data_IF_068150469454
#
_entry.id   IF_068150469454
#
_cell.length_a   1.000
_cell.length_b   1.000
_cell.length_c   1.000
_cell.angle_alpha   90.00
_cell.angle_beta   90.00
_cell.angle_gamma   90.00
#
_symmetry.space_group_name_H-M   'P 1'
#
loop_
_entity.id
_entity.type
_entity.pdbx_description
1 polymer ?
#
# COMPACT_ATOMS: atom_id res chain seq x y z
N UNK A 1 14.25 13.81 13.02
CA UNK A 1 13.31 15.48 12.21
C UNK A 1 12.01 15.35 13.26
N UNK A 2 11.57 16.46 12.98
CA UNK A 2 10.17 16.81 13.37
C UNK A 2 9.18 16.33 12.16
N UNK A 3 8.07 15.47 12.81
CA UNK A 3 7.08 15.10 11.57
C UNK A 3 6.61 16.08 10.48
N UNK A 4 6.15 17.29 11.40
CA UNK A 4 6.19 18.43 10.44
C UNK A 4 6.51 19.08 9.19
N UNK A 5 7.84 18.82 9.86
CA UNK A 5 8.97 19.34 9.09
C UNK A 5 9.19 18.55 7.90
N UNK A 6 8.86 17.26 7.88
CA UNK A 6 9.56 16.15 6.80
C UNK A 6 8.19 16.20 6.22
N UNK A 7 6.98 16.05 6.52
CA UNK A 7 5.65 15.99 6.00
C UNK A 7 5.73 17.69 4.73
N UNK A 8 6.01 18.45 5.38
CA UNK A 8 6.65 19.74 4.06
C UNK A 8 7.43 20.06 3.26
N UNK A 9 8.40 19.24 3.87
CA UNK A 9 9.78 18.12 2.21
C UNK A 9 9.06 17.71 1.58
N UNK A 10 8.52 16.71 1.72
CA UNK A 10 7.64 15.99 1.51
C UNK A 10 6.44 16.39 0.48
N UNK A 11 6.02 17.35 0.49
CA UNK A 11 5.10 18.15 -0.14
C UNK A 11 6.19 19.08 -1.30
N UNK A 12 7.05 19.37 -1.08
CA UNK A 12 8.12 20.58 -1.92
C UNK A 12 8.48 19.36 -3.30
N UNK A 13 8.88 18.16 -2.35
CA UNK A 13 9.77 17.13 -3.35
C UNK A 13 8.30 16.84 -4.62
N UNK A 14 7.35 16.40 -3.94
CA UNK A 14 5.98 16.12 -5.31
C UNK A 14 6.16 17.07 -5.67
N UNK A 15 5.72 18.42 -5.68
CA UNK A 15 5.52 19.81 -6.41
C UNK A 15 6.67 19.80 -7.10
N UNK A 16 7.93 19.42 -7.17
CA UNK A 16 9.02 19.70 -8.00
C UNK A 16 8.67 18.27 -9.24
N UNK A 17 8.37 17.48 -8.28
CA UNK A 17 8.22 16.16 -9.37
C UNK A 17 7.44 16.66 -10.34
N UNK A 18 6.20 17.12 -10.19
CA UNK A 18 5.13 17.18 -10.60
C UNK A 18 5.17 18.20 -11.80
N UNK A 19 5.90 19.36 -11.91
CA UNK A 19 6.65 19.92 -12.36
C UNK A 19 7.53 19.98 -13.53
N UNK A 20 8.55 18.82 -13.31
CA UNK A 20 9.58 18.23 -13.83
C UNK A 20 9.09 17.08 -15.10
N UNK A 21 7.95 16.88 -14.38
CA UNK A 21 7.25 15.83 -15.61
C UNK A 21 6.21 16.66 -16.31
N UNK A 22 5.17 17.60 -15.90
CA UNK A 22 5.40 18.94 -17.16
C UNK A 22 5.75 18.77 -18.40
N UNK A 23 4.57 19.27 -19.36
CA UNK A 23 5.68 19.37 -20.40
C UNK A 23 5.61 20.86 -20.84
N UNK A 24 5.66 22.25 -19.46
CA UNK A 24 5.22 23.52 -19.57
C UNK A 24 7.07 23.72 -19.27
N UNK A 25 7.98 23.10 -19.38
CA UNK A 25 9.44 23.61 -18.78
C UNK A 25 10.12 23.13 -20.09
N UNK A 26 11.22 24.05 -20.21
CA UNK A 26 12.34 23.48 -21.25
C UNK A 26 13.14 22.21 -20.18
N UNK A 27 14.30 22.13 -21.06
CA UNK A 27 15.19 20.94 -20.22
C UNK A 27 16.37 21.42 -19.32
N UNK A 28 16.47 22.85 -19.25
CA UNK A 28 17.43 23.69 -18.75
C UNK A 28 16.95 23.93 -17.50
N UNK A 29 15.40 24.50 -17.14
CA UNK A 29 14.69 24.70 -16.22
C UNK A 29 14.21 23.23 -15.31
N UNK A 30 14.10 21.96 -15.97
CA UNK A 30 14.28 20.59 -15.32
C UNK A 30 15.13 20.41 -14.74
N UNK A 31 16.24 20.59 -15.63
CA UNK A 31 17.96 20.10 -14.79
C UNK A 31 18.19 21.08 -13.60
N UNK A 32 17.67 21.96 -13.32
CA UNK A 32 17.61 23.33 -12.70
C UNK A 32 16.55 22.75 -11.03
N UNK A 33 15.79 22.54 -11.48
CA UNK A 33 14.17 21.56 -10.47
C UNK A 33 15.02 20.15 -10.18
N UNK A 34 15.51 19.18 -11.20
CA UNK A 34 16.12 18.34 -10.30
C UNK A 34 16.82 18.34 -9.31
N UNK A 35 18.36 19.58 -9.85
CA UNK A 35 19.03 19.60 -8.40
C UNK A 35 18.11 20.16 -6.85
N UNK A 36 17.43 20.96 -7.24
CA UNK A 36 16.65 21.51 -5.97
C UNK A 36 15.80 20.07 -5.21
N UNK A 37 15.47 18.83 -6.39
CA UNK A 37 15.01 17.91 -5.73
C UNK A 37 15.58 17.21 -5.11
N UNK A 38 17.29 16.43 -5.47
CA UNK A 38 18.26 16.03 -5.00
C UNK A 38 19.04 16.75 -3.55
N UNK A 39 18.78 18.09 -4.28
CA UNK A 39 19.76 18.86 -2.27
C UNK A 39 18.45 18.48 -1.01
N UNK A 40 17.48 18.53 -1.77
CA UNK A 40 16.48 18.33 -0.50
C UNK A 40 16.31 16.39 -0.24
N UNK A 41 16.41 15.73 -1.09
CA UNK A 41 16.21 14.37 -0.64
C UNK A 41 17.58 13.52 0.33
N UNK A 42 18.94 14.56 -0.79
CA UNK A 42 20.13 14.10 0.27
C UNK A 42 20.22 15.09 1.90
N UNK A 43 19.78 16.24 1.92
CA UNK A 43 19.81 17.08 2.88
C UNK A 43 18.78 16.40 4.04
N UNK A 44 17.94 15.45 3.76
CA UNK A 44 16.73 15.09 4.54
C UNK A 44 16.62 13.15 4.65
N UNK A 45 17.48 13.09 3.97
CA UNK A 45 17.97 11.69 3.83
C UNK A 45 16.55 10.65 3.04
N UNK A 46 15.59 11.20 2.40
CA UNK A 46 14.44 10.90 1.45
C UNK A 46 14.56 10.27 0.01
N UNK A 47 14.55 8.58 0.36
CA UNK A 47 14.96 8.07 -0.77
C UNK A 47 13.38 8.18 -1.55
N UNK A 48 13.51 8.74 -2.48
CA UNK A 48 12.17 9.23 -3.16
C UNK A 48 11.93 8.49 -4.22
N UNK A 49 12.82 7.10 -4.55
CA UNK A 49 12.22 6.56 -5.51
C UNK A 49 11.31 5.17 -5.80
N UNK A 50 10.46 5.81 -4.54
CA UNK A 50 9.45 4.96 -3.95
C UNK A 50 8.37 6.36 -4.40
N UNK A 51 7.18 6.21 -5.34
CA UNK A 51 5.87 6.80 -5.24
C UNK A 51 5.52 6.80 -3.56
N UNK A 52 5.27 5.89 -3.09
CA UNK A 52 4.91 5.78 -1.92
C UNK A 52 4.88 6.76 -0.77
N UNK A 53 6.44 7.55 -0.97
CA UNK A 53 6.75 8.50 0.06
C UNK A 53 5.94 10.10 -0.64
N UNK A 54 5.25 9.85 -1.60
CA UNK A 54 4.25 11.22 -1.73
C UNK A 54 3.35 11.02 -1.69
N UNK A 55 2.51 9.86 -0.98
CA UNK A 55 0.99 9.77 -1.10
C UNK A 55 0.55 10.16 0.40
N UNK A 56 1.06 10.40 1.07
CA UNK A 56 0.86 11.00 2.38
C UNK A 56 0.97 12.67 2.16
N UNK A 57 1.53 12.81 1.83
CA UNK A 57 2.12 14.15 1.56
C UNK A 57 1.00 15.26 1.25
N UNK A 58 0.50 16.75 1.40
CA UNK A 58 -0.49 17.32 0.69
C UNK A 58 0.40 17.74 -0.25
N UNK A 59 -0.77 18.20 -1.34
CA UNK A 59 -0.44 18.71 -2.40
C UNK A 59 0.15 20.80 -2.03
N UNK A 60 0.96 21.56 -2.52
CA UNK A 60 1.37 22.68 -1.70
C UNK A 60 0.14 23.67 -2.53
N UNK A 61 -0.13 23.21 -3.50
CA UNK A 61 -1.02 24.37 -4.50
C UNK A 61 -2.24 24.00 -3.44
N UNK A 62 -3.02 23.26 -2.86
CA UNK A 62 -3.88 22.35 -1.96
C UNK A 62 -3.30 23.16 -0.46
N UNK A 63 -2.31 23.28 0.17
CA UNK A 63 -1.82 23.98 0.71
C UNK A 63 -1.82 25.44 1.14
N UNK A 64 -1.38 26.06 -0.31
CA UNK A 64 -1.54 27.29 -0.13
C UNK A 64 -3.22 28.01 -0.57
N UNK A 65 -4.01 27.04 -1.78
CA UNK A 65 -5.24 28.14 -1.95
C UNK A 65 -6.22 27.68 -0.69
N UNK A 66 -5.87 26.68 0.04
CA UNK A 66 -7.16 26.46 0.97
C UNK A 66 -7.59 27.70 1.53
N UNK A 67 -6.70 28.34 1.74
CA UNK A 67 -6.93 30.11 2.05
C UNK A 67 -7.75 30.73 1.53
N UNK A 68 -7.24 31.07 0.22
CA UNK A 68 -7.66 31.79 -1.14
C UNK A 68 -9.31 31.78 -0.89
N UNK A 69 -9.60 33.14 -1.22
CA UNK A 69 -11.35 33.19 -2.03
C UNK A 69 -11.23 32.61 -3.31
N UNK A 70 -12.02 31.76 -3.87
CA UNK A 70 -12.19 31.11 -5.12
C UNK A 70 -12.98 32.17 -5.61
N UNK A 71 -12.64 32.72 -6.73
CA UNK A 71 -13.80 33.49 -7.51
C UNK A 71 -14.74 32.84 -8.46
N UNK A 72 -15.93 33.58 -8.31
CA UNK A 72 -17.25 32.91 -9.21
C UNK A 72 -16.98 32.24 -10.53
N UNK A 73 -15.84 32.85 -11.11
CA UNK A 73 -15.31 32.37 -12.56
C UNK A 73 -14.65 31.09 -12.67
N UNK A 74 -13.88 31.38 -11.30
CA UNK A 74 -13.23 30.04 -11.02
C UNK A 74 -13.89 28.82 -10.33
N UNK A 75 -14.70 28.95 -9.83
CA UNK A 75 -16.20 28.26 -9.34
C UNK A 75 -17.12 27.60 -10.33
N UNK A 76 -17.38 28.56 -11.17
CA UNK A 76 -18.02 27.81 -12.66
C UNK A 76 -16.84 27.07 -13.29
N UNK A 77 -15.66 27.35 -13.37
CA UNK A 77 -15.06 27.05 -14.25
C UNK A 77 -15.15 25.23 -13.89
N UNK A 78 -14.47 25.32 -12.85
CA UNK A 78 -14.38 23.89 -11.36
C UNK A 78 -15.52 23.17 -11.98
N UNK A 79 -16.78 23.33 -11.73
CA UNK A 79 -17.97 23.01 -12.18
C UNK A 79 -18.02 22.28 -13.49
N UNK A 80 -17.75 23.17 -14.73
CA UNK A 80 -17.97 22.56 -15.82
C UNK A 80 -16.66 21.46 -15.81
N UNK A 81 -15.44 21.51 -15.66
CA UNK A 81 -14.58 20.60 -15.22
C UNK A 81 -14.88 19.16 -14.72
N UNK A 82 -15.72 19.25 -14.09
CA UNK A 82 -16.43 18.29 -13.08
C UNK A 82 -17.63 17.98 -14.03
N UNK A 83 -18.11 18.16 -14.52
CA UNK A 83 -19.44 17.71 -15.57
C UNK A 83 -18.69 17.14 -16.80
N UNK A 84 -17.19 17.45 -17.36
CA UNK A 84 -16.65 16.90 -17.97
C UNK A 84 -16.25 15.61 -17.81
N UNK A 85 -15.58 15.71 -16.29
CA UNK A 85 -15.16 14.28 -15.84
C UNK A 85 -15.90 13.33 -15.24
N UNK A 86 -16.89 13.75 -14.87
CA UNK A 86 -18.12 13.06 -15.30
C UNK A 86 -18.67 12.03 -16.31
N UNK A 87 -18.88 12.57 -17.54
CA UNK A 87 -18.90 12.05 -19.49
C UNK A 87 -17.91 11.29 -19.32
N UNK A 88 -16.62 11.59 -19.30
CA UNK A 88 -15.15 10.47 -18.96
C UNK A 88 -15.53 9.27 -18.81
N UNK A 89 -16.14 9.48 -16.87
CA UNK A 89 -16.33 8.33 -16.02
C UNK A 89 -17.75 7.18 -16.65
N UNK A 90 -18.54 8.17 -17.14
CA UNK A 90 -19.75 7.14 -17.87
C UNK A 90 -19.33 6.60 -19.36
N UNK A 91 -17.80 6.46 -19.85
CA UNK A 91 -17.58 6.04 -20.64
C UNK A 91 -16.48 5.35 -20.57
N UNK A 92 -16.21 5.16 -19.31
CA UNK A 92 -15.11 4.35 -19.07
C UNK A 92 -13.65 5.12 -19.27
N UNK A 93 -13.69 5.89 -19.49
CA UNK A 93 -12.63 6.73 -19.86
C UNK A 93 -11.74 7.87 -18.43
N UNK A 94 -11.54 6.17 -17.12
CA UNK A 94 -10.76 6.85 -16.01
C UNK A 94 -9.72 7.95 -15.65
N UNK A 95 -9.13 7.48 -16.66
CA UNK A 95 -7.49 7.94 -16.89
C UNK A 95 -7.63 9.94 -16.95
N UNK A 96 -8.80 10.44 -17.77
CA UNK A 96 -9.15 11.75 -18.51
C UNK A 96 -10.08 12.26 -17.15
N UNK A 97 -11.11 11.26 -16.90
CA UNK A 97 -11.74 11.86 -15.50
C UNK A 97 -10.73 12.16 -14.40
N UNK A 98 -10.02 11.41 -14.03
CA UNK A 98 -9.05 11.84 -13.09
C UNK A 98 -8.43 13.20 -13.34
N UNK A 99 -7.63 13.25 -14.89
CA UNK A 99 -7.39 15.25 -15.07
C UNK A 99 -8.35 16.04 -14.88
N UNK A 100 -9.13 15.54 -15.34
CA UNK A 100 -10.56 16.77 -15.45
C UNK A 100 -10.29 17.15 -13.89
N UNK A 101 -10.92 16.03 -12.96
CA UNK A 101 -11.38 16.23 -11.68
C UNK A 101 -10.07 17.08 -10.72
N UNK A 102 -8.83 16.44 -11.03
CA UNK A 102 -7.47 17.59 -10.67
C UNK A 102 -7.32 18.59 -11.06
N UNK A 103 -7.84 19.44 -12.40
CA UNK A 103 -7.88 20.96 -12.76
C UNK A 103 -8.96 21.33 -11.71
N UNK A 104 -10.55 20.57 -11.51
CA UNK A 104 -11.22 21.31 -10.54
C UNK A 104 -11.12 21.35 -9.35
N UNK A 105 -10.46 20.62 -8.38
CA UNK A 105 -9.65 20.86 -7.55
C UNK A 105 -8.53 21.83 -7.22
N UNK A 106 -7.72 22.10 -8.44
CA UNK A 106 -6.98 23.35 -8.50
C UNK A 106 -7.34 24.73 -8.79
N UNK A 107 -8.69 24.35 -9.41
CA UNK A 107 -9.24 25.76 -9.03
C UNK A 107 -10.50 26.05 -8.10
N UNK A 108 -10.85 25.02 -7.65
CA UNK A 108 -11.97 25.14 -6.29
C UNK A 108 -11.49 24.14 -5.59
N UNK A 109 -11.09 24.25 -4.64
CA UNK A 109 -10.42 23.08 -3.52
C UNK A 109 -11.30 22.77 -2.45
N UNK A 110 -11.77 24.03 -2.19
CA UNK A 110 -12.94 23.41 -1.19
C UNK A 110 -14.28 23.10 -1.46
N UNK A 111 -14.81 22.11 -2.57
CA UNK A 111 -15.92 21.71 -3.15
C UNK A 111 -15.22 20.23 -3.14
N UNK A 112 -15.91 19.26 -2.00
CA UNK A 112 -16.08 17.72 -1.62
C UNK A 112 -16.32 17.23 -2.64
N UNK A 113 -17.32 17.46 -3.42
CA UNK A 113 -17.77 16.58 -5.08
C UNK A 113 -16.83 16.34 -5.45
N UNK A 114 -15.43 17.06 -6.08
CA UNK A 114 -14.81 17.10 -6.63
C UNK A 114 -14.10 15.98 -6.32
N UNK A 115 -13.16 15.64 -5.08
CA UNK A 115 -12.39 14.96 -4.33
C UNK A 115 -13.24 13.47 -4.17
N UNK A 116 -14.42 13.95 -3.91
CA UNK A 116 -15.64 12.18 -4.02
C UNK A 116 -15.54 11.38 -5.25
N UNK A 117 -15.50 12.59 -6.41
CA UNK A 117 -15.86 12.14 -7.49
C UNK A 117 -14.49 11.29 -8.23
N UNK A 118 -13.47 12.35 -7.89
CA UNK A 118 -11.91 11.72 -8.28
C UNK A 118 -11.63 10.30 -7.81
N UNK A 119 -12.33 10.08 -6.30
CA UNK A 119 -12.04 8.60 -5.63
C UNK A 119 -12.82 7.59 -6.64
N UNK A 120 -13.75 7.79 -6.85
CA UNK A 120 -14.28 7.19 -7.59
C UNK A 120 -13.75 6.29 -8.92
N UNK A 121 -13.19 7.61 -9.38
CA UNK A 121 -11.98 7.63 -10.68
C UNK A 121 -10.72 7.11 -10.47
N UNK A 122 -10.43 6.84 -9.23
CA UNK A 122 -9.36 5.69 -8.58
C UNK A 122 -9.76 4.87 -8.41
N UNK A 123 -10.78 4.76 -7.46
CA UNK A 123 -11.51 3.19 -7.37
C UNK A 123 -11.57 2.45 -8.86
N UNK A 124 -11.83 2.33 -9.94
CA UNK A 124 -12.01 1.93 -10.85
C UNK A 124 -10.75 1.65 -11.72
N UNK A 125 -9.86 2.16 -11.44
CA UNK A 125 -8.42 2.44 -11.85
C UNK A 125 -7.37 1.23 -10.56
N UNK A 126 -7.97 0.77 -9.53
CA UNK A 126 -7.65 -0.17 -8.88
C UNK A 126 -6.24 0.66 -7.81
N UNK A 127 -6.49 2.26 -7.69
CA UNK A 127 -5.29 3.05 -6.76
C UNK A 127 -6.24 3.12 -5.32
N UNK A 128 -6.32 1.82 -4.68
CA UNK A 128 -7.35 1.94 -3.62
C UNK A 128 -6.86 2.83 -2.44
N UNK A 129 -5.32 3.33 -2.23
CA UNK A 129 -4.82 4.01 -1.43
C UNK A 129 -4.94 5.55 -2.24
N UNK A 130 -5.47 6.04 -3.00
CA UNK A 130 -5.55 7.27 -3.67
C UNK A 130 -7.20 7.30 -3.39
N UNK A 131 -7.89 6.73 -4.08
CA UNK A 131 -9.32 6.26 -3.18
C UNK A 131 -9.86 6.84 -1.48
N UNK A 132 -8.54 6.28 -0.83
CA UNK A 132 -8.90 6.45 0.29
C UNK A 132 -8.49 8.07 0.87
N UNK A 133 -7.43 8.37 -0.08
CA UNK A 133 -7.10 9.96 0.68
C UNK A 133 -7.59 10.93 -0.03
N UNK A 134 -8.56 10.73 -1.41
CA UNK A 134 -10.30 11.98 -1.60
C UNK A 134 -11.05 11.56 -1.08
N UNK A 135 -11.38 10.33 -0.78
CA UNK A 135 -12.47 10.17 0.50
C UNK A 135 -12.39 11.13 2.01
N UNK A 136 -11.34 11.13 2.67
CA UNK A 136 -11.01 11.36 3.26
C UNK A 136 -11.17 12.89 3.53
N UNK A 137 -10.72 13.36 2.47
CA UNK A 137 -10.62 14.98 2.27
C UNK A 137 -11.73 15.57 1.91
N UNK A 138 -12.57 14.80 1.23
CA UNK A 138 -14.31 15.14 0.92
C UNK A 138 -14.53 15.24 2.11
N UNK A 139 -14.59 13.82 2.95
CA UNK A 139 -15.65 13.72 4.12
C UNK A 139 -15.06 15.20 5.28
N UNK A 140 -13.46 15.57 5.26
CA UNK A 140 -13.36 16.46 6.03
C UNK A 140 -13.79 17.91 5.23
N UNK A 141 -13.50 18.05 4.23
CA UNK A 141 -14.69 19.56 3.38
C UNK A 141 -16.17 19.15 4.05
N UNK A 142 -16.98 18.32 3.85
CA UNK A 142 -18.39 17.69 3.94
C UNK A 142 -18.56 16.33 3.68
N UNK A 143 -18.83 15.86 5.70
CA UNK A 143 -19.15 14.28 5.22
C UNK A 143 -20.54 14.31 4.85
N UNK A 144 -20.60 12.96 3.57
CA UNK A 144 -20.98 12.66 2.98
C UNK A 144 -21.56 11.15 3.02
N UNK A 145 -23.13 10.54 2.81
CA UNK A 145 -22.96 8.93 2.71
C UNK A 145 -22.20 8.70 1.52
N UNK A 146 -22.38 9.22 0.70
CA UNK A 146 -21.78 9.28 -0.65
C UNK A 146 -20.33 8.55 -0.44
N UNK A 147 -19.34 9.38 0.18
CA UNK A 147 -17.81 9.79 0.29
C UNK A 147 -17.93 8.26 1.26
N UNK A 148 -18.13 8.16 2.62
CA UNK A 148 -18.23 7.30 3.36
C UNK A 148 -18.32 5.92 2.88
N UNK A 149 -19.43 5.47 2.18
CA UNK A 149 -19.53 4.51 1.20
C UNK A 149 -18.60 4.20 -0.09
N UNK A 150 -17.81 5.06 -0.35
CA UNK A 150 -16.69 4.73 -1.52
C UNK A 150 -15.37 4.69 -0.52
N UNK A 151 -15.12 5.17 0.69
CA UNK A 151 -14.06 4.69 1.75
C UNK A 151 -14.37 3.23 1.98
N UNK A 152 -15.96 3.25 2.38
CA UNK A 152 -16.07 2.04 2.58
C UNK A 152 -15.42 0.42 1.68
N UNK A 153 -15.59 0.98 0.23
CA UNK A 153 -15.65 0.15 -0.78
C UNK A 153 -14.07 0.15 -0.89
N UNK A 154 -13.42 1.30 -0.97
CA UNK A 154 -11.79 1.54 -0.80
C UNK A 154 -11.38 0.55 -0.04
N UNK A 155 -11.79 0.73 1.24
CA UNK A 155 -11.16 -0.27 2.15
C UNK A 155 -11.53 -1.84 2.01
N UNK A 156 -12.62 -1.98 1.80
CA UNK A 156 -13.03 -3.24 0.91
C UNK A 156 -12.02 -4.31 0.35
N UNK A 157 -12.17 -3.09 -1.06
CA UNK A 157 -10.77 -4.13 -2.14
C UNK A 157 -9.51 -4.24 -1.37
N UNK A 158 -8.84 -3.71 -0.59
CA UNK A 158 -7.72 -3.86 0.38
C UNK A 158 -8.35 -4.58 1.73
N UNK A 159 -9.00 -5.36 1.91
CA UNK A 159 -9.18 -6.14 3.02
C UNK A 159 -9.09 -5.61 4.46
N UNK A 160 -9.18 -4.38 4.19
CA UNK A 160 -9.42 -3.36 5.72
C UNK A 160 -10.44 -3.70 5.87
N UNK A 161 -11.27 -4.85 6.52
CA UNK A 161 -12.50 -5.12 6.56
C UNK A 161 -13.05 -4.58 7.51
N UNK A 162 -12.36 -4.29 8.89
CA UNK A 162 -13.26 -3.14 10.15
C UNK A 162 -13.29 -2.01 9.50
N UNK A 163 -12.12 -1.38 8.98
CA UNK A 163 -12.27 0.28 8.46
C UNK A 163 -13.12 -0.08 7.25
N UNK A 164 -13.65 -0.79 6.25
CA UNK A 164 -14.57 -0.65 5.83
C UNK A 164 -15.99 -0.49 6.02
N UNK A 165 -16.13 -1.69 7.47
CA UNK A 165 -17.11 -1.65 8.10
C UNK A 165 -17.50 -0.45 9.28
N UNK A 166 -16.83 0.30 9.13
CA UNK A 166 -16.73 1.52 10.39
C UNK A 166 -17.81 2.64 9.04
N UNK A 167 -16.60 2.62 7.94
CA UNK A 167 -16.92 3.21 6.63
C UNK A 167 -18.20 3.54 6.36
N UNK A 168 -18.98 2.04 6.14
CA UNK A 168 -20.67 1.77 5.67
C UNK A 168 -21.37 2.14 6.73
N UNK A 169 -21.12 2.14 8.20
CA UNK A 169 -21.79 2.07 9.08
C UNK A 169 -22.33 3.46 9.12
N UNK A 170 -21.04 4.76 9.16
CA UNK A 170 -20.97 6.04 8.86
C UNK A 170 -21.88 6.18 7.21
N UNK A 171 -22.02 5.40 6.30
CA UNK A 171 -22.43 5.78 5.04
C UNK A 171 -24.37 5.52 5.86
N UNK A 172 -24.07 4.32 6.09
CA UNK A 172 -25.79 3.61 6.63
C UNK A 172 -26.35 4.70 7.51
N UNK A 173 -25.58 5.50 8.67
CA UNK A 173 -26.18 5.80 9.92
C UNK A 173 -26.63 7.44 8.80
N UNK A 174 -25.79 8.14 7.55
CA UNK A 174 -26.05 9.45 7.04
C UNK A 174 -27.12 8.70 5.64
N UNK A 175 -27.41 7.72 5.61
CA UNK A 175 -28.50 7.75 4.71
C UNK A 175 -28.86 5.95 4.94
N UNK A 176 -29.67 5.86 5.80
CA UNK A 176 -30.81 4.75 5.81
C UNK A 176 -31.25 3.51 5.15
N UNK A 177 -31.57 4.78 3.88
CA UNK A 177 -32.38 4.27 3.00
C UNK A 177 -31.77 3.63 1.75
N UNK A 178 -31.03 3.93 1.75
CA UNK A 178 -29.53 3.27 1.00
C UNK A 178 -28.99 1.50 1.15
N UNK A 179 -30.14 0.79 0.71
CA UNK A 179 -30.01 -0.58 0.70
C UNK A 179 -28.43 -1.16 0.61
N UNK A 180 -27.81 -0.55 -0.13
CA UNK A 180 -26.10 -0.52 -0.91
C UNK A 180 -25.05 -0.47 0.46
N UNK A 181 -25.38 0.53 1.13
CA UNK A 181 -24.73 0.68 2.47
C UNK A 181 -24.71 -0.60 3.71
N UNK A 182 -26.32 -0.78 3.75
CA UNK A 182 -26.67 -2.10 4.46
C UNK A 182 -25.81 -3.27 4.09
N UNK A 183 -26.18 -3.62 3.41
CA UNK A 183 -25.64 -5.06 2.01
C UNK A 183 -24.33 -4.94 2.45
N UNK A 184 -23.31 -3.65 2.15
CA UNK A 184 -22.25 -3.84 2.27
C UNK A 184 -21.89 -3.66 3.52
N UNK A 185 -22.08 -3.24 4.52
CA UNK A 185 -21.77 -3.58 6.06
C UNK A 185 -22.23 -4.74 6.33
N UNK A 186 -23.22 -5.46 6.28
CA UNK A 186 -23.02 -6.53 6.79
C UNK A 186 -22.08 -7.85 5.78
N UNK A 187 -21.95 -7.64 4.62
CA UNK A 187 -20.63 -8.13 4.15
C UNK A 187 -19.30 -7.90 4.62
N UNK A 188 -19.06 -6.52 4.86
CA UNK A 188 -17.92 -6.25 5.48
C UNK A 188 -17.56 -7.57 7.10
N UNK A 189 -18.75 -6.92 7.51
CA UNK A 189 -19.01 -8.06 9.16
C UNK A 189 -18.39 -9.48 8.74
N UNK A 190 -18.92 -9.87 7.83
CA UNK A 190 -19.27 -11.16 7.32
C UNK A 190 -17.52 -11.78 7.11
N UNK A 191 -17.00 -10.60 6.30
CA UNK A 191 -15.51 -11.00 6.10
C UNK A 191 -14.44 -11.09 7.14
N UNK A 192 -15.38 -10.01 7.81
CA UNK A 192 -14.26 -9.84 9.17
C UNK A 192 -14.12 -11.17 10.36
N UNK A 193 -15.43 -11.75 10.37
CA UNK A 193 -15.70 -12.95 11.16
C UNK A 193 -14.93 -13.87 10.51
N UNK A 194 -15.12 -14.34 8.93
CA UNK A 194 -14.23 -15.22 8.38
C UNK A 194 -12.68 -15.10 8.38
N UNK A 195 -12.27 -13.95 8.59
CA UNK A 195 -10.66 -13.85 8.46
C UNK A 195 -10.00 -14.82 9.87
N UNK A 196 -8.74 -15.75 9.69
CA UNK A 196 -8.34 -16.27 10.66
C UNK A 196 -7.49 -15.22 11.40
N UNK A 197 -7.81 -15.51 12.94
CA UNK A 197 -7.01 -14.62 13.78
C UNK A 197 -5.20 -14.16 13.00
N UNK A 198 -4.90 -12.81 13.26
CA UNK A 198 -3.68 -12.49 13.07
C UNK A 198 -3.23 -12.61 11.32
N UNK A 199 -4.39 -12.69 10.51
CA UNK A 199 -4.44 -12.00 8.88
C UNK A 199 -4.46 -10.39 8.95
N UNK A 200 -3.15 -10.55 8.15
CA UNK A 200 -2.62 -9.14 7.66
C UNK A 200 -3.32 -8.07 6.77
N UNK A 201 -4.20 -7.32 7.36
CA UNK A 201 -4.84 -6.46 6.80
C UNK A 201 -4.54 -5.19 5.94
N UNK A 202 -4.79 -4.52 4.89
CA UNK A 202 -4.30 -3.61 4.21
C UNK A 202 -2.61 -3.69 3.90
N UNK A 203 -1.91 -4.92 3.82
CA UNK A 203 -0.49 -4.97 3.49
C UNK A 203 -0.57 -4.28 1.88
N UNK A 204 0.26 -3.10 2.16
CA UNK A 204 0.46 -2.24 0.61
C UNK A 204 1.51 -3.62 0.35
N UNK A 205 1.72 -3.76 -1.20
CA UNK A 205 2.51 -4.68 -1.51
C UNK A 205 3.81 -4.02 -1.97
N UNK A 206 4.95 -3.82 -1.26
CA UNK A 206 6.24 -3.00 -1.46
C UNK A 206 6.68 -3.97 -2.74
N UNK A 207 7.20 -3.15 -3.53
CA UNK A 207 7.65 -3.88 -4.83
C UNK A 207 8.53 -5.21 -4.43
N UNK A 208 9.68 -4.73 -3.05
CA UNK A 208 10.77 -5.40 -2.61
C UNK A 208 10.42 -6.34 -1.74
N UNK A 209 9.40 -6.90 -1.11
CA UNK A 209 9.13 -8.01 -0.23
C UNK A 209 9.27 -9.11 -0.95
N UNK A 210 10.48 -9.84 -0.43
CA UNK A 210 10.98 -10.84 -1.04
C UNK A 210 10.43 -11.89 -0.05
N UNK A 211 9.30 -12.74 -0.78
CA UNK A 211 8.45 -13.38 -0.13
C UNK A 211 8.57 -14.79 0.78
N UNK A 212 9.94 -14.89 1.12
CA UNK A 212 11.13 -16.09 1.94
C UNK A 212 11.68 -15.36 3.18
N UNK A 213 11.71 -14.32 3.00
CA UNK A 213 12.54 -13.52 3.99
C UNK A 213 11.98 -14.03 5.72
N UNK A 214 12.78 -14.90 6.09
CA UNK A 214 12.26 -15.94 7.26
C UNK A 214 12.88 -15.00 8.56
N UNK A 215 13.91 -13.85 8.34
CA UNK A 215 14.28 -13.06 9.68
C UNK A 215 12.99 -11.96 9.70
N UNK A 216 12.04 -11.76 8.90
CA UNK A 216 10.86 -11.16 9.51
C UNK A 216 9.70 -11.76 10.06
N UNK A 217 10.02 -13.30 9.94
CA UNK A 217 9.35 -14.55 10.72
C UNK A 217 9.74 -14.29 11.87
N UNK A 218 10.94 -14.56 12.17
CA UNK A 218 11.24 -15.16 13.25
C UNK A 218 10.98 -13.61 14.21
N UNK A 219 11.20 -12.39 13.45
CA UNK A 219 11.40 -11.25 14.76
C UNK A 219 10.32 -10.56 15.05
N UNK A 220 8.81 -11.70 14.43
CA UNK A 220 7.82 -10.95 14.76
C UNK A 220 7.24 -11.67 16.13
N UNK A 221 6.95 -11.64 17.03
CA UNK A 221 6.39 -12.58 18.32
C UNK A 221 4.75 -12.96 18.13
N UNK A 222 4.18 -12.14 17.23
CA UNK A 222 3.23 -12.47 16.82
C UNK A 222 3.13 -14.03 15.43
N UNK A 223 3.92 -13.72 14.93
CA UNK A 223 4.39 -14.90 13.76
C UNK A 223 4.91 -15.75 14.74
N UNK A 224 5.40 -15.89 15.27
CA UNK A 224 6.10 -17.01 16.39
C UNK A 224 4.99 -17.75 17.17
N UNK A 225 4.09 -16.95 17.77
CA UNK A 225 3.02 -17.04 18.49
C UNK A 225 2.19 -17.99 17.68
N UNK A 226 1.72 -17.34 16.19
CA UNK A 226 1.27 -17.92 15.42
C UNK A 226 1.56 -19.41 15.12
N UNK A 227 3.01 -19.89 15.18
CA UNK A 227 3.45 -20.67 14.25
C UNK A 227 3.64 -21.49 15.48
N UNK A 228 3.94 -21.14 16.94
CA UNK A 228 3.50 -22.33 17.73
C UNK A 228 2.26 -22.86 18.27
N UNK A 229 1.37 -21.78 17.57
CA UNK A 229 -0.32 -22.54 17.64
C UNK A 229 -0.37 -23.32 16.51
N UNK A 230 0.14 -23.28 15.30
CA UNK A 230 0.09 -24.01 13.94
C UNK A 230 0.37 -25.57 14.72
N UNK A 231 1.84 -25.55 15.30
CA UNK A 231 2.79 -26.55 15.65
C UNK A 231 1.88 -27.12 16.70
N UNK A 232 1.17 -26.61 17.45
CA UNK A 232 0.40 -27.56 18.24
C UNK A 232 -0.48 -28.19 18.19
N UNK A 233 -1.31 -27.45 17.09
CA UNK A 233 -2.46 -27.96 16.41
C UNK A 233 -2.42 -29.56 15.80
N UNK A 234 -2.97 -30.35 16.74
CA UNK A 234 -3.13 -32.18 16.36
C UNK A 234 -3.27 -32.51 14.70
N UNK A 235 -3.98 -31.01 14.01
CA UNK A 235 -5.13 -31.59 12.63
C UNK A 235 -3.82 -31.66 11.76
N UNK A 236 -2.85 -30.03 12.08
CA UNK A 236 -1.70 -29.44 11.25
C UNK A 236 -0.74 -30.85 11.89
N UNK A 237 -0.33 -31.32 12.82
CA UNK A 237 0.69 -32.50 12.95
C UNK A 237 0.42 -34.04 12.48
N UNK A 238 -1.42 -34.32 12.44
CA UNK A 238 -1.89 -35.49 11.26
C UNK A 238 -1.54 -35.14 10.08
N UNK A 239 -2.01 -33.94 9.39
CA UNK A 239 -1.05 -33.59 7.76
C UNK A 239 -0.03 -33.59 7.83
N UNK A 240 1.18 -33.04 8.47
CA UNK A 240 2.45 -33.40 8.08
C UNK A 240 2.79 -34.51 8.38
N UNK A 241 2.51 -35.44 9.27
CA UNK A 241 2.55 -36.78 9.16
C UNK A 241 2.53 -37.50 7.94
N UNK A 242 1.16 -36.94 7.88
CA UNK A 242 0.35 -37.96 6.40
C UNK A 242 1.48 -37.63 4.99
N UNK A 243 2.01 -36.00 4.56
CA UNK A 243 2.58 -35.32 3.96
C UNK A 243 4.40 -35.95 4.01
N UNK A 244 5.18 -36.31 5.38
CA UNK A 244 5.93 -36.84 5.29
C UNK A 244 5.71 -38.57 5.30
N UNK A 245 4.86 -39.06 5.45
CA UNK A 245 4.12 -40.59 4.69
C UNK A 245 4.47 -40.65 3.23
N UNK A 246 3.44 -39.68 2.78
CA UNK A 246 3.69 -39.81 1.22
C UNK A 246 5.19 -39.18 0.82
N UNK A 247 5.54 -38.85 0.97
CA UNK A 247 6.86 -38.08 0.66
C UNK A 247 8.26 -39.70 1.16
N UNK A 248 8.30 -40.50 1.74
CA UNK A 248 8.82 -41.54 2.09
C UNK A 248 8.27 -42.63 1.22
N UNK A 249 6.78 -42.60 0.84
CA UNK A 249 6.31 -43.73 -0.16
C UNK A 249 6.88 -43.04 -1.63
N UNK A 250 6.61 -42.31 -1.91
CA UNK A 250 6.95 -41.47 -3.12
C UNK A 250 8.26 -41.24 -3.45
N UNK A 251 9.43 -41.33 -2.73
CA UNK A 251 10.87 -41.68 -2.87
C UNK A 251 11.80 -41.99 -1.76
N UNK A 252 12.14 -42.98 -1.65
CA UNK A 252 12.75 -43.91 -0.62
C UNK A 252 14.29 -43.80 -0.50
N UNK A 253 14.78 -43.04 -1.58
CA UNK A 253 16.16 -42.84 -2.26
C UNK A 253 16.57 -41.57 -1.84
N UNK A 254 15.49 -40.72 -1.70
CA UNK A 254 15.60 -39.26 -1.42
C UNK A 254 15.79 -38.86 0.40
N UNK A 255 15.14 -39.92 1.23
CA UNK A 255 15.33 -39.97 2.48
C UNK A 255 16.48 -40.69 3.44
N UNK A 256 16.86 -42.00 2.29
CA UNK A 256 18.76 -42.50 2.84
C UNK A 256 19.59 -41.34 2.22
N UNK A 257 19.82 -41.06 1.51
CA UNK A 257 20.44 -39.78 1.02
C UNK A 257 20.87 -38.42 1.49
N UNK A 258 19.52 -37.77 2.09
CA UNK A 258 19.00 -36.81 3.25
C UNK A 258 19.90 -37.62 4.73
N UNK A 259 19.55 -38.67 4.78
CA UNK A 259 20.29 -39.97 5.95
C UNK A 259 21.97 -38.96 6.25
N UNK A 260 22.55 -40.02 4.87
CA UNK A 260 23.73 -39.90 4.86
C UNK A 260 24.42 -38.35 4.51
N UNK A 261 23.99 -38.06 3.81
CA UNK A 261 24.65 -36.70 3.98
C UNK A 261 24.26 -35.93 5.78
N UNK A 262 23.43 -36.32 6.41
CA UNK A 262 23.30 -35.73 8.01
C UNK A 262 24.29 -36.38 8.80
N UNK A 263 24.54 -38.05 8.31
CA UNK A 263 25.30 -38.47 9.17
C UNK A 263 26.77 -38.17 8.38
N UNK A 264 27.15 -38.08 7.63
CA UNK A 264 28.53 -37.51 7.08
C UNK A 264 28.86 -35.89 7.36
N UNK A 265 27.66 -34.72 7.86
CA UNK A 265 28.37 -33.57 8.48
C UNK A 265 28.62 -33.70 9.99
N UNK A 266 28.46 -34.64 10.70
CA UNK A 266 28.47 -35.20 11.86
C UNK A 266 29.60 -36.31 12.61
N UNK A 267 30.07 -36.70 11.30
CA UNK A 267 31.22 -37.49 11.77
C UNK A 267 32.55 -36.97 11.74
N UNK A 268 32.56 -35.72 12.42
CA UNK A 268 33.97 -35.52 12.61
C UNK A 268 34.57 -36.08 13.79
N UNK A 269 35.20 -37.06 13.71
CA UNK A 269 36.02 -37.56 14.84
C UNK A 269 36.63 -36.73 15.76
N UNK A 270 36.18 -36.50 16.83
CA UNK A 270 36.95 -35.59 17.66
C UNK A 270 38.39 -35.63 17.85
N UNK A 271 39.29 -37.11 18.09
CA UNK A 271 40.32 -37.50 18.26
C UNK A 271 41.37 -37.76 16.99
N UNK A 272 41.25 -36.86 16.16
CA UNK A 272 42.36 -36.60 14.71
C UNK A 272 43.09 -35.92 14.87
N UNK A 273 44.43 -35.51 15.43
CA UNK A 273 45.58 -34.91 15.43
C UNK A 273 45.55 -33.78 14.58
N UNK A 274 45.35 -32.75 15.20
CA UNK A 274 45.57 -31.82 13.78
C UNK A 274 46.59 -31.88 13.03
N UNK A 275 46.38 -32.09 11.53
CA UNK A 275 47.45 -31.73 10.20
C UNK A 275 47.65 -29.92 10.17
N UNK A 276 49.03 -30.27 10.26
CA UNK A 276 49.67 -28.46 9.98
C UNK A 276 49.49 -28.26 9.00
N UNK A 277 48.84 -27.57 7.95
CA UNK A 277 48.77 -27.03 6.97
C UNK A 277 50.22 -26.40 6.01
N UNK A 278 51.78 -26.42 6.83
CA UNK A 278 52.68 -25.61 6.75
C UNK A 278 53.87 -26.47 5.58
N UNK A 279 53.30 -27.51 5.04
CA UNK A 279 53.88 -28.05 4.16
C UNK A 279 53.57 -28.95 2.96
N UNK A 280 53.20 -28.36 1.98
CA UNK A 280 53.49 -28.99 0.36
C UNK A 280 53.75 -27.99 -0.40
N UNK A 281 54.32 -26.78 -0.13
CA UNK A 281 55.18 -26.77 -1.62
C UNK A 281 56.45 -26.29 -1.65
N UNK A 282 57.06 -28.43 -2.21
CA UNK A 282 58.03 -28.41 -2.77
C UNK A 282 58.03 -30.28 -3.33
N UNK A 283 58.50 -29.80 -4.42
CA UNK A 283 59.21 -30.78 -5.44
C UNK A 283 58.17 -31.79 -6.13
N UNK A 284 58.02 -31.73 -7.39
CA UNK A 284 58.28 -32.52 -8.38
C UNK A 284 57.09 -33.46 -8.57
#
# INVERSE_FOLDING_TARGET
MDKEKLDIVKSILRFLRDEIESTKLDMEQKESLEVAKQCLESTYEIDSGDASVYSESANLYYLFNVNAEVSEDAAKNAEELKVRGNNHMKNGQYIEALDMYTKAINLNPKNHVFYCNRAAAYSRLEKHWNAVADCKESIKLFPTAKAYGRLGVAYSNMNMYQDAKDAYSKAHELDPSNATYEQNLKLADELLTSQPPGAAQGANPSPNANPLNINNFLNNPALISMASQMISDPAFLNMTQQLAQQMQAANPNLIESLRQTMNANFSGNPDDPPQDPSQNDQQN
#
